data_IF_974152046772
#
_entry.id   IF_974152046772
#
_cell.length_a   1.000
_cell.length_b   1.000
_cell.length_c   1.000
_cell.angle_alpha   90.00
_cell.angle_beta   90.00
_cell.angle_gamma   90.00
#
_symmetry.space_group_name_H-M   'P 1'
#
loop_
_entity.id
_entity.type
_entity.pdbx_description
1 polymer ?
#
# COMPACT_ATOMS: atom_id res chain seq x y z
N UNK A 1 -6.23 2.48 1.72
CA UNK A 1 -7.12 1.32 1.52
C UNK A 1 -7.35 0.59 2.75
N UNK A 2 -8.52 0.55 3.08
CA UNK A 2 -8.71 -0.41 4.77
C UNK A 2 -8.49 -2.39 3.97
N UNK A 3 -7.43 -2.56 4.80
CA UNK A 3 -7.02 -4.25 4.79
C UNK A 3 -8.21 -5.54 4.74
N UNK A 4 -8.35 -5.90 3.85
CA UNK A 4 -9.24 -7.26 3.53
C UNK A 4 -8.79 -7.62 3.81
N UNK A 5 -9.60 -9.11 4.25
CA UNK A 5 -9.25 -10.42 4.07
C UNK A 5 -10.06 -11.42 3.52
N UNK A 6 -9.82 -11.18 1.94
CA UNK A 6 -10.58 -11.30 0.95
C UNK A 6 -11.71 -13.34 1.08
N UNK A 7 -10.06 -13.58 2.08
CA UNK A 7 -10.21 -15.44 2.59
C UNK A 7 -11.68 -15.26 3.81
N UNK A 8 -12.14 -14.04 4.42
CA UNK A 8 -13.15 -13.85 5.28
C UNK A 8 -14.21 -13.46 4.75
N UNK A 9 -15.61 -13.97 5.15
CA UNK A 9 -16.76 -13.56 4.47
C UNK A 9 -17.44 -12.78 5.53
N UNK A 10 -18.14 -11.56 5.90
CA UNK A 10 -19.08 -11.72 6.98
C UNK A 10 -20.78 -11.96 6.24
N UNK A 11 -21.73 -11.81 7.38
CA UNK A 11 -23.20 -12.33 6.90
C UNK A 11 -23.71 -11.78 5.77
N UNK A 12 -22.78 -10.65 5.02
CA UNK A 12 -23.73 -10.14 3.76
C UNK A 12 -23.18 -10.74 2.41
N UNK A 13 -21.76 -11.68 2.76
CA UNK A 13 -20.53 -12.37 1.64
C UNK A 13 -19.90 -10.91 1.68
N UNK A 14 -19.79 -10.03 1.77
CA UNK A 14 -18.74 -8.53 1.30
C UNK A 14 -17.56 -9.50 2.53
N UNK A 15 -16.14 -9.09 2.03
CA UNK A 15 -14.99 -9.32 2.30
C UNK A 15 -14.88 -8.48 3.75
N UNK A 16 -14.71 -9.13 4.81
CA UNK A 16 -13.99 -8.90 6.34
C UNK A 16 -13.24 -7.44 6.44
N UNK A 17 -13.37 -6.34 6.68
CA UNK A 17 -12.53 -5.33 7.26
C UNK A 17 -11.71 -5.31 8.11
N UNK A 18 -10.96 -4.80 8.39
CA UNK A 18 -9.58 -4.60 9.79
C UNK A 18 -9.94 -3.48 10.25
N UNK A 19 -9.62 -2.98 11.29
CA UNK A 19 -8.82 -1.79 11.97
C UNK A 19 -7.50 -1.33 10.84
N UNK A 20 -7.08 -2.15 9.94
CA UNK A 20 -5.48 -1.77 9.42
C UNK A 20 -5.85 -1.57 8.21
N UNK A 21 -4.90 -0.38 8.07
CA UNK A 21 -5.31 0.67 6.62
C UNK A 21 -3.60 0.89 6.12
N UNK A 22 -3.72 0.62 4.69
CA UNK A 22 -2.32 1.22 3.93
C UNK A 22 -2.69 2.34 3.50
N UNK A 23 -1.51 3.42 3.00
CA UNK A 23 -1.97 3.90 2.30
C UNK A 23 -0.24 4.03 1.59
N UNK A 24 -0.34 5.20 0.10
CA UNK A 24 0.25 4.75 -0.91
C UNK A 24 0.79 6.06 -1.57
N UNK A 25 1.85 6.72 -1.47
CA UNK A 25 1.96 8.13 -1.96
C UNK A 25 3.26 8.55 -1.89
N UNK A 26 3.90 9.56 -2.84
CA UNK A 26 5.45 10.08 -2.97
C UNK A 26 5.53 10.45 -1.59
N UNK A 27 6.37 10.45 -0.69
CA UNK A 27 6.95 10.76 0.59
C UNK A 27 7.58 12.00 0.53
N UNK A 28 7.65 13.03 -0.57
CA UNK A 28 8.62 14.46 -0.29
C UNK A 28 7.45 15.31 -0.49
N UNK A 29 8.14 16.35 0.02
CA UNK A 29 7.38 17.63 0.56
C UNK A 29 6.55 18.54 -0.92
N UNK A 30 7.24 18.57 -1.66
CA UNK A 30 7.01 19.25 -3.09
C UNK A 30 7.09 18.43 -4.53
N UNK A 31 7.30 17.18 -4.28
CA UNK A 31 7.74 16.31 -5.61
C UNK A 31 7.22 14.87 -5.57
N UNK A 32 6.85 14.42 -6.95
CA UNK A 32 6.61 12.71 -7.40
C UNK A 32 7.72 12.39 -7.06
N UNK A 33 8.20 12.10 -5.65
CA UNK A 33 9.35 11.13 -5.31
C UNK A 33 9.18 10.05 -4.19
N UNK A 34 9.94 9.38 -4.72
CA UNK A 34 9.86 8.84 -3.13
C UNK A 34 8.66 7.74 -2.80
N UNK A 35 8.06 6.85 -3.71
CA UNK A 35 6.91 5.99 -3.68
C UNK A 35 7.31 5.20 -2.33
N UNK A 36 6.35 5.89 -0.88
CA UNK A 36 6.27 5.24 0.16
C UNK A 36 4.94 4.35 0.59
N UNK A 37 5.18 3.51 1.04
CA UNK A 37 3.56 2.86 1.68
C UNK A 37 3.45 3.00 3.47
N UNK A 38 2.99 3.34 3.47
CA UNK A 38 2.43 3.32 5.09
C UNK A 38 1.41 2.36 5.96
N UNK A 39 1.67 2.13 6.43
CA UNK A 39 0.64 0.98 7.69
C UNK A 39 -0.17 2.00 8.99
N UNK A 40 -1.38 1.51 9.08
CA UNK A 40 -1.98 1.72 10.60
C UNK A 40 -2.54 0.96 10.58
N UNK A 41 -3.04 0.59 12.00
CA UNK A 41 -3.45 -0.25 12.42
C UNK A 41 -4.62 0.42 13.59
N UNK A 42 -5.12 1.40 13.76
CA UNK A 42 -5.84 2.07 14.38
C UNK A 42 -6.78 3.42 13.28
N UNK A 43 -7.28 2.26 12.24
CA UNK A 43 -8.45 3.59 11.74
C UNK A 43 -8.00 4.35 10.80
N UNK A 44 -6.09 4.37 10.25
CA UNK A 44 -5.53 5.50 10.26
C UNK A 44 -4.98 7.34 10.91
N UNK A 45 -5.57 6.42 12.46
CA UNK A 45 -5.65 7.53 13.44
C UNK A 45 -3.77 7.96 13.61
N UNK A 46 -2.73 6.69 13.03
CA UNK A 46 -1.59 6.94 13.03
C UNK A 46 -0.60 6.16 12.08
N UNK A 47 0.27 6.38 11.47
CA UNK A 47 1.16 5.83 10.63
C UNK A 47 2.58 5.36 11.03
N UNK A 48 2.69 4.48 11.92
CA UNK A 48 4.18 4.42 12.59
C UNK A 48 5.19 3.56 11.37
N UNK A 49 4.52 2.77 10.99
CA UNK A 49 4.89 2.03 9.88
C UNK A 49 5.60 2.38 8.90
N UNK A 50 6.21 2.14 7.65
CA UNK A 50 6.67 2.82 6.66
C UNK A 50 7.60 2.14 6.00
N UNK A 51 7.48 1.57 4.93
CA UNK A 51 8.39 1.41 3.60
C UNK A 51 8.62 1.52 2.08
N UNK A 52 9.98 2.12 2.11
CA UNK A 52 9.97 2.33 0.66
C UNK A 52 10.06 1.97 -0.72
N UNK A 53 9.20 1.69 -1.40
CA UNK A 53 9.26 0.51 -2.63
C UNK A 53 9.92 1.42 -3.72
N UNK A 54 9.95 2.50 -4.25
CA UNK A 54 10.49 2.90 -5.16
C UNK A 54 11.45 3.89 -4.75
N UNK A 55 12.60 4.37 -4.67
CA UNK A 55 13.50 5.54 -4.71
C UNK A 55 13.14 6.20 -6.05
N UNK A 56 13.35 7.81 -5.70
CA UNK A 56 13.44 8.56 -6.57
C UNK A 56 12.08 9.10 -7.48
N UNK A 57 11.65 9.38 -8.85
CA UNK A 57 10.51 9.72 -9.41
C UNK A 57 9.69 8.68 -9.71
N UNK A 58 8.55 8.69 -9.21
CA UNK A 58 7.40 8.07 -8.91
C UNK A 58 6.15 8.63 -9.01
N UNK A 59 5.16 8.12 -9.96
CA UNK A 59 3.81 9.64 -10.55
C UNK A 59 2.86 8.50 -9.55
N UNK A 60 1.41 8.58 -10.16
CA UNK A 60 0.23 7.96 -9.44
C UNK A 60 0.97 6.06 -9.15
N UNK A 61 -0.04 5.75 -7.77
CA UNK A 61 0.05 4.50 -7.21
C UNK A 61 -1.44 4.31 -6.80
N UNK A 62 -1.85 2.94 -7.14
CA UNK A 62 -2.91 2.18 -6.46
C UNK A 62 -2.44 0.92 -5.97
N UNK A 63 -3.33 0.38 -5.04
CA UNK A 63 -2.99 -0.64 -4.24
C UNK A 63 -4.19 -1.90 -4.16
N UNK A 64 -3.74 -2.89 -4.06
CA UNK A 64 -4.86 -4.10 -3.93
C UNK A 64 -4.63 -5.11 -2.81
N UNK A 65 -5.00 -5.51 -2.17
CA UNK A 65 -4.60 -7.00 -1.69
C UNK A 65 -5.09 -8.44 -2.74
N UNK A 66 -4.27 -8.87 -2.43
CA UNK A 66 -3.82 -10.22 -3.42
C UNK A 66 -4.44 -11.27 -2.77
N UNK A 67 -4.97 -12.49 -3.31
CA UNK A 67 -5.60 -13.82 -3.27
C UNK A 67 -4.90 -14.24 -1.67
N UNK A 68 -3.66 -14.29 -1.97
CA UNK A 68 -2.48 -14.60 -0.90
C UNK A 68 -2.80 -14.30 0.21
N UNK A 69 -3.37 -12.85 0.51
CA UNK A 69 -2.90 -12.33 1.67
C UNK A 69 -1.55 -10.84 1.39
N UNK A 70 -1.14 -10.74 0.62
CA UNK A 70 0.01 -10.18 0.09
C UNK A 70 -0.59 -8.93 -0.64
N UNK A 71 0.25 -7.83 -1.34
CA UNK A 71 -0.51 -6.46 -1.69
C UNK A 71 0.39 -6.32 -2.68
N UNK A 72 -0.46 -5.97 -3.59
CA UNK A 72 -0.05 -5.48 -4.96
C UNK A 72 -0.34 -4.26 -4.91
N UNK A 73 0.96 -3.25 -5.67
CA UNK A 73 1.16 -1.94 -5.80
C UNK A 73 1.42 -1.47 -7.08
N UNK A 74 0.57 -0.84 -7.90
CA UNK A 74 0.81 -0.74 -9.15
C UNK A 74 1.05 0.84 -9.40
N UNK A 75 2.18 1.14 -10.29
CA UNK A 75 2.83 2.47 -9.65
C UNK A 75 3.42 3.24 -11.03
N UNK A 76 3.42 4.47 -11.32
CA UNK A 76 3.92 5.24 -12.68
C UNK A 76 5.65 5.31 -12.37
N UNK A 77 6.59 4.90 -13.16
CA UNK A 77 8.20 5.51 -12.84
C UNK A 77 8.49 6.49 -13.87
N UNK A 78 8.05 7.98 -12.87
CA UNK A 78 8.58 8.99 -13.17
C UNK A 78 9.08 9.48 -14.84
N UNK A 79 9.49 9.99 -14.77
CA UNK A 79 9.97 10.72 -16.74
C UNK A 79 10.81 9.80 -17.21
N UNK A 80 10.85 8.44 -16.82
CA UNK A 80 11.34 7.46 -18.08
C UNK A 80 10.22 6.83 -18.66
N UNK A 81 8.70 7.00 -17.86
CA UNK A 81 7.56 6.05 -18.57
C UNK A 81 7.56 4.80 -17.95
N UNK A 82 6.28 4.39 -17.93
CA UNK A 82 5.93 2.81 -17.65
C UNK A 82 5.16 2.83 -16.33
N UNK A 83 4.18 1.04 -16.09
CA UNK A 83 3.36 0.96 -15.28
C UNK A 83 4.03 0.25 -14.62
N UNK A 84 4.73 0.16 -13.23
CA UNK A 84 5.25 -1.15 -12.34
C UNK A 84 4.38 -1.80 -11.66
N UNK A 85 4.58 -3.13 -11.47
CA UNK A 85 3.97 -3.73 -10.23
C UNK A 85 5.29 -4.01 -9.19
N UNK A 86 4.90 -3.57 -7.96
CA UNK A 86 5.21 -4.08 -6.82
C UNK A 86 4.90 -4.99 -5.94
N UNK A 87 5.24 -6.40 -5.46
CA UNK A 87 4.39 -6.85 -4.31
C UNK A 87 4.84 -6.89 -3.03
N UNK A 88 4.30 -6.77 -2.18
CA UNK A 88 4.99 -6.78 -0.58
C UNK A 88 3.68 -7.81 0.80
N UNK A 89 4.67 -8.16 1.68
CA UNK A 89 3.48 -8.24 2.88
C UNK A 89 3.90 -6.97 3.64
N UNK A 90 3.10 -7.10 4.43
CA UNK A 90 2.35 -6.58 5.83
C UNK A 90 3.65 -6.90 6.76
N UNK A 91 4.27 -7.94 6.47
CA UNK A 91 5.81 -7.98 7.62
C UNK A 91 6.24 -7.14 6.98
N UNK A 92 6.65 -7.53 5.73
CA UNK A 92 7.88 -6.50 5.28
C UNK A 92 7.44 -5.21 5.82
N UNK A 93 6.48 -4.19 5.56
CA UNK A 93 6.17 -2.84 5.54
C UNK A 93 6.71 -2.32 7.34
N UNK A 94 5.97 -3.62 8.41
CA UNK A 94 6.39 -3.67 9.92
C UNK A 94 7.88 -3.37 10.25
N UNK A 95 8.85 -4.09 9.19
CA UNK A 95 10.18 -4.18 9.70
C UNK A 95 11.08 -3.53 8.56
N UNK A 96 10.54 -2.85 8.23
CA UNK A 96 11.15 -1.41 7.18
C UNK A 96 12.22 -0.57 7.57
#
# INVERSE_FOLDING_TARGET
MSYLRPAEVGANRAPVRTRTALFSNNAHPSARNDLTVRLSTDDGASWPARALVKPGGAGYSTMAVLADGTVGNLYEVGDTGGIYFARFSLGWVKGA
#
